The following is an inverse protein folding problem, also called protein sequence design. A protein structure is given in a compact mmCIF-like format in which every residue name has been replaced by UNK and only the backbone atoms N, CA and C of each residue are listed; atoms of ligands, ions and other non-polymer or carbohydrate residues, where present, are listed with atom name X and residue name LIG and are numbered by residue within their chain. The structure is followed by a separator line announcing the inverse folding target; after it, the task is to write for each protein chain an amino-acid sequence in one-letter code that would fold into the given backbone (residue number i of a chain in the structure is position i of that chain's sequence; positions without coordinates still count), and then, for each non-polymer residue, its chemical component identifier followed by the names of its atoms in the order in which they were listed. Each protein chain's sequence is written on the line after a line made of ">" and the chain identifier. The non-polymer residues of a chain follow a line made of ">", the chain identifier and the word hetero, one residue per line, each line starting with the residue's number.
data_IF_725199508914
#
_entry.id   IF_725199508914
#
_cell.length_a   1.000
_cell.length_b   1.000
_cell.length_c   1.000
_cell.angle_alpha   90.00
_cell.angle_beta   90.00
_cell.angle_gamma   90.00
#
_symmetry.space_group_name_H-M   'P 1'
#
loop_
_entity.id
_entity.type
_entity.pdbx_description
1 polymer ?
#
# COMPACT_ATOMS: atom_id res chain seq x y z
N UNK A 1 44.23 28.82 -9.02
CA UNK A 1 44.84 28.37 -8.14
C UNK A 1 43.97 26.82 -8.44
N UNK A 2 43.01 25.91 -9.50
CA UNK A 2 42.12 25.40 -9.21
C UNK A 2 42.46 23.93 -8.70
N UNK A 3 41.66 23.73 -7.38
CA UNK A 3 41.91 22.00 -6.92
C UNK A 3 40.09 21.92 -7.12
N UNK A 4 39.79 20.91 -8.33
CA UNK A 4 38.46 20.41 -8.31
C UNK A 4 38.90 18.81 -7.61
N UNK A 5 37.83 18.22 -6.24
CA UNK A 5 36.98 16.95 -5.98
C UNK A 5 36.23 16.95 -6.26
N UNK A 6 35.74 16.03 -7.46
CA UNK A 6 36.03 14.64 -7.84
C UNK A 6 34.69 13.28 -7.21
N UNK A 7 33.77 13.31 -7.55
CA UNK A 7 32.68 12.79 -7.51
C UNK A 7 32.13 11.89 -6.82
N UNK A 8 31.50 11.80 -6.30
CA UNK A 8 30.55 11.01 -5.79
C UNK A 8 29.41 11.51 -6.27
N UNK A 9 28.75 10.16 -6.60
CA UNK A 9 27.48 10.60 -7.57
C UNK A 9 25.95 9.83 -6.59
N UNK A 10 26.28 10.75 -5.38
CA UNK A 10 25.60 10.13 -4.68
C UNK A 10 23.87 9.46 -5.17
N UNK A 11 24.17 8.15 -5.19
CA UNK A 11 22.49 7.62 -5.70
C UNK A 11 21.62 8.24 -4.35
N UNK A 12 20.89 9.10 -5.12
CA UNK A 12 19.78 9.91 -4.22
C UNK A 12 19.22 8.94 -2.94
N UNK A 13 19.87 9.37 -2.03
CA UNK A 13 18.79 9.18 -0.75
C UNK A 13 17.09 9.23 -1.20
N UNK A 14 16.25 8.63 -1.66
CA UNK A 14 15.02 8.56 -2.05
C UNK A 14 14.21 8.23 -0.16
N UNK A 15 14.14 9.77 -0.21
CA UNK A 15 13.46 9.51 1.34
C UNK A 15 12.02 8.68 1.10
N UNK A 16 11.87 7.70 1.68
CA UNK A 16 10.26 6.63 1.80
C UNK A 16 9.52 7.45 2.23
N UNK A 17 9.48 8.34 3.17
CA UNK A 17 8.37 9.23 3.09
C UNK A 17 7.85 10.33 2.46
N UNK A 18 8.51 10.91 1.21
CA UNK A 18 8.41 11.45 -0.17
C UNK A 18 7.27 10.55 -0.90
N UNK A 19 6.56 11.19 -1.13
CA UNK A 19 5.02 10.56 -1.68
C UNK A 19 5.86 10.40 -3.69
N UNK A 20 5.30 9.59 -4.21
CA UNK A 20 6.19 9.65 -5.26
C UNK A 20 5.21 10.56 -6.23
N UNK A 21 5.59 11.45 -6.78
CA UNK A 21 5.63 12.53 -7.87
C UNK A 21 5.04 12.27 -8.99
N UNK A 22 4.45 10.20 -8.61
CA UNK A 22 3.36 9.31 -10.25
C UNK A 22 2.64 9.77 -8.78
N UNK A 23 1.16 10.54 -8.51
CA UNK A 23 0.14 10.44 -8.32
C UNK A 23 -0.60 10.58 -10.08
N UNK A 24 -0.75 9.86 -10.68
CA UNK A 24 -2.01 9.51 -11.65
C UNK A 24 -3.06 9.94 -10.17
N UNK A 25 -4.03 10.57 -10.24
CA UNK A 25 -4.95 10.44 -9.67
C UNK A 25 -5.89 9.32 -10.36
N UNK A 26 -6.38 8.69 -8.88
CA UNK A 26 -7.72 7.30 -9.52
C UNK A 26 -8.40 8.11 -10.48
N UNK A 27 -8.89 7.05 -11.59
CA UNK A 27 -9.45 7.31 -12.04
C UNK A 27 -10.87 8.40 -11.50
N UNK A 28 -11.95 9.70 -12.04
CA UNK A 28 -12.78 10.14 -11.27
C UNK A 28 -14.07 9.04 -10.84
N UNK A 29 -14.73 8.87 -9.47
CA UNK A 29 -15.11 8.04 -9.06
C UNK A 29 -15.14 6.69 -8.05
N UNK A 30 -13.46 6.04 -8.64
CA UNK A 30 -12.58 4.91 -8.13
C UNK A 30 -12.36 5.94 -6.21
N UNK A 31 -12.48 4.97 -5.44
CA UNK A 31 -12.05 5.37 -4.18
C UNK A 31 -11.62 3.84 -3.97
N UNK A 32 -11.04 4.17 -2.20
CA UNK A 32 -10.57 3.26 -1.57
C UNK A 32 -11.96 3.09 -0.54
N UNK A 33 -12.32 2.23 -0.27
CA UNK A 33 -13.39 1.09 0.61
C UNK A 33 -12.99 0.48 1.45
N UNK A 34 -11.64 0.01 1.24
CA UNK A 34 -11.50 -1.14 2.56
C UNK A 34 -9.89 -1.51 2.18
N UNK A 35 -9.07 -1.38 3.44
CA UNK A 35 -7.89 -2.13 3.38
C UNK A 35 -7.83 -2.75 4.87
N UNK A 36 -7.79 -3.99 4.61
CA UNK A 36 -7.02 -4.73 5.49
C UNK A 36 -5.39 -5.13 5.53
N UNK A 37 -4.84 -5.22 7.04
CA UNK A 37 -3.16 -5.61 6.37
C UNK A 37 -3.17 -6.59 7.97
N UNK A 38 -2.83 -7.73 7.42
CA UNK A 38 -2.67 -8.81 8.41
C UNK A 38 -1.09 -8.50 9.46
N UNK A 39 -1.31 -8.44 10.60
CA UNK A 39 -0.22 -8.14 10.87
C UNK A 39 0.77 -9.46 11.42
N UNK A 40 1.59 -9.90 11.24
CA UNK A 40 2.98 -10.63 11.66
C UNK A 40 3.85 -10.31 12.59
N UNK A 41 4.72 -11.22 13.40
CA UNK A 41 5.73 -11.06 14.48
C UNK A 41 6.54 -10.03 13.98
N UNK A 42 6.89 -10.02 12.69
CA UNK A 42 8.02 -9.00 12.01
C UNK A 42 7.38 -8.00 11.88
N UNK A 43 6.17 -7.50 11.38
CA UNK A 43 5.50 -6.88 11.02
C UNK A 43 4.88 -5.65 12.42
N UNK A 44 4.92 -6.24 13.47
CA UNK A 44 4.76 -5.46 14.88
C UNK A 44 5.71 -4.87 15.43
N UNK A 45 7.20 -5.64 15.26
CA UNK A 45 8.69 -4.94 15.80
C UNK A 45 8.79 -3.77 14.58
N UNK A 46 8.69 -3.95 13.57
CA UNK A 46 8.90 -3.11 12.56
C UNK A 46 7.72 -1.42 12.67
N UNK A 47 6.67 -1.66 12.91
CA UNK A 47 5.78 -1.07 13.39
C UNK A 47 5.30 -0.08 14.53
N UNK A 48 6.85 -0.91 15.70
CA UNK A 48 6.80 -0.29 17.09
C UNK A 48 8.01 0.94 16.32
N UNK A 49 8.60 0.33 15.77
CA UNK A 49 10.41 0.90 15.26
C UNK A 49 9.39 2.44 14.38
N UNK A 50 8.75 2.34 13.66
CA UNK A 50 7.76 3.55 12.99
C UNK A 50 7.38 4.17 14.06
N UNK A 51 6.72 3.65 14.82
CA UNK A 51 6.19 4.70 15.86
C UNK A 51 7.08 5.52 17.17
N UNK A 52 7.49 4.37 17.51
CA UNK A 52 8.76 5.15 17.87
C UNK A 52 9.73 6.96 17.34
N UNK A 53 9.69 6.71 15.94
CA UNK A 53 10.26 7.19 15.34
C UNK A 53 9.55 8.56 14.92
N UNK A 54 8.14 8.65 15.25
CA UNK A 54 6.72 9.52 14.98
C UNK A 54 6.40 9.13 13.78
N UNK A 55 6.67 7.90 13.10
CA UNK A 55 6.23 7.69 11.68
C UNK A 55 4.89 7.24 10.92
N UNK A 56 3.95 7.70 12.33
CA UNK A 56 2.33 7.60 11.79
C UNK A 56 1.67 8.35 11.98
N UNK A 57 0.76 8.75 10.87
CA UNK A 57 0.02 10.41 10.55
C UNK A 57 -1.64 9.67 11.08
N UNK A 58 -2.04 10.35 11.79
CA UNK A 58 -3.50 10.34 12.32
C UNK A 58 -3.77 10.64 10.98
N UNK A 59 -4.79 9.06 11.05
CA UNK A 59 -5.69 9.32 9.83
C UNK A 59 -5.31 8.22 8.62
N UNK A 60 -4.14 8.16 9.24
CA UNK A 60 -3.64 7.24 7.82
C UNK A 60 -4.01 5.50 8.15
N UNK A 61 -3.85 4.62 7.02
CA UNK A 61 -3.96 3.08 7.22
C UNK A 61 -2.41 2.76 7.83
N UNK A 62 -2.71 1.53 8.41
CA UNK A 62 -1.81 0.49 8.76
C UNK A 62 -0.67 0.41 7.51
N UNK A 63 0.69 0.79 7.69
CA UNK A 63 1.61 0.40 6.82
C UNK A 63 1.87 -1.10 6.01
N UNK A 64 1.82 -0.97 4.16
CA UNK A 64 2.40 -2.08 3.51
C UNK A 64 3.67 -2.60 3.90
N UNK A 65 4.55 -3.19 4.12
CA UNK A 65 5.74 -2.99 4.65
C UNK A 65 6.05 -4.21 3.70
N UNK A 66 7.08 -3.66 3.04
CA UNK A 66 8.14 -4.39 2.21
C UNK A 66 9.29 -4.09 2.36
N UNK A 67 9.63 -6.15 2.65
CA UNK A 67 11.39 -6.93 3.19
C UNK A 67 11.97 -6.90 1.64
N UNK A 68 13.54 -6.53 1.93
CA UNK A 68 14.62 -6.80 0.84
C UNK A 68 14.68 -8.48 0.84
N UNK A 69 14.33 -9.23 1.35
CA UNK A 69 14.14 -10.52 0.79
C UNK A 69 13.11 -10.84 -0.17
N UNK A 70 12.39 -9.95 -0.81
CA UNK A 70 11.06 -9.94 -1.59
C UNK A 70 9.60 -10.80 -0.45
N UNK A 71 9.66 -10.80 0.76
CA UNK A 71 8.73 -11.12 1.47
C UNK A 71 7.93 -9.52 1.75
N UNK A 72 6.38 -9.29 2.11
CA UNK A 72 5.92 -8.23 2.29
C UNK A 72 4.77 -8.68 3.81
N UNK A 73 4.20 -7.35 3.74
CA UNK A 73 2.99 -8.00 4.83
C UNK A 73 1.46 -8.10 4.09
N UNK A 74 0.86 -9.12 4.71
CA UNK A 74 -0.33 -9.70 3.77
C UNK A 74 -1.72 -8.13 3.77
N UNK A 75 -1.94 -7.89 2.78
CA UNK A 75 -2.67 -7.07 2.38
C UNK A 75 -3.74 -7.29 1.62
N UNK A 76 -4.90 -6.72 1.78
CA UNK A 76 -6.18 -6.76 1.35
C UNK A 76 -6.66 -5.37 0.80
N UNK A 77 -7.03 -4.55 -0.07
CA UNK A 77 -7.57 -3.63 -0.76
C UNK A 77 -8.14 -3.42 -1.43
N UNK A 78 -9.72 -2.87 -1.40
CA UNK A 78 -11.03 -2.74 -1.72
C UNK A 78 -11.08 -1.45 -2.76
N UNK A 79 -11.13 -1.89 -4.27
CA UNK A 79 -11.55 0.00 -4.80
C UNK A 79 -13.10 -0.39 -4.99
N UNK A 80 -13.62 0.99 -5.04
CA UNK A 80 -14.81 0.73 -4.94
C UNK A 80 -14.90 1.93 -6.61
N UNK A 81 -16.19 1.81 -7.55
CA UNK A 81 -16.57 2.85 -8.46
C UNK A 81 -18.03 2.99 -8.31
N UNK A 82 -18.21 4.42 -9.03
CA UNK A 82 -19.85 5.08 -8.90
C UNK A 82 -20.56 4.13 -9.12
N UNK A 83 -20.80 2.87 -9.66
CA UNK A 83 -21.45 1.77 -10.25
C UNK A 83 -21.32 0.67 -9.16
N UNK A 84 -20.67 0.72 -8.10
CA UNK A 84 -20.67 -0.06 -6.55
C UNK A 84 -19.68 -0.93 -7.03
N UNK A 85 -19.33 -1.20 -8.70
CA UNK A 85 -18.21 -2.22 -9.15
C UNK A 85 -17.47 -2.22 -7.99
N UNK A 86 -16.63 -3.62 -7.32
CA UNK A 86 -15.43 -3.84 -6.94
C UNK A 86 -14.27 -4.27 -6.74
N UNK A 87 -13.42 -4.09 -7.11
CA UNK A 87 -11.82 -5.20 -7.21
C UNK A 87 -11.31 -4.93 -6.05
N UNK A 88 -11.10 -6.38 -5.78
CA UNK A 88 -9.93 -6.67 -4.52
C UNK A 88 -8.66 -6.51 -5.08
N UNK A 89 -8.03 -5.66 -4.63
CA UNK A 89 -5.90 -6.68 -4.53
C UNK A 89 -5.66 -6.92 -3.87
N UNK A 90 -4.93 -8.07 -3.85
CA UNK A 90 -4.36 -8.96 -2.85
C UNK A 90 -3.21 -8.54 -2.69
N UNK A 91 -2.20 -8.99 -1.86
CA UNK A 91 -1.31 -8.78 -1.71
C UNK A 91 -0.38 -10.26 -0.70
N UNK A 92 0.49 -10.85 -1.08
CA UNK A 92 0.96 -12.18 -0.09
C UNK A 92 2.29 -11.81 0.52
N UNK A 93 1.85 -11.83 1.60
CA UNK A 93 3.44 -11.48 2.39
C UNK A 93 4.58 -12.53 2.20
N UNK A 94 4.53 -13.68 1.81
CA UNK A 94 5.23 -14.61 1.85
C UNK A 94 6.09 -14.13 0.43
N UNK A 95 5.64 -13.83 -0.50
CA UNK A 95 6.29 -13.75 -1.84
C UNK A 95 6.30 -12.06 -2.25
N UNK A 96 5.57 -11.02 -1.83
CA UNK A 96 5.15 -9.61 -2.33
C UNK A 96 4.05 -9.40 -3.43
N UNK A 97 3.70 -10.55 -3.57
CA UNK A 97 3.04 -10.47 -5.52
C UNK A 97 1.38 -10.10 -4.84
N UNK A 98 2.03 -8.86 -5.86
CA UNK A 98 0.12 -8.55 -5.75
C UNK A 98 -1.04 -9.07 -6.73
N UNK A 99 -2.18 -9.58 -6.66
CA UNK A 99 -3.29 -10.19 -7.65
C UNK A 99 -4.22 -9.21 -7.88
N UNK A 100 -4.64 -8.59 -8.59
CA UNK A 100 -6.27 -8.52 -8.82
C UNK A 100 -7.24 -9.34 -8.85
N UNK A 101 -8.55 -9.16 -8.21
CA UNK A 101 -9.78 -10.00 -7.93
C UNK A 101 -9.99 -9.67 -9.84
N UNK A 102 -11.89 -10.17 -10.24
CA UNK A 102 -12.59 -9.70 -11.35
C UNK A 102 -13.18 -8.66 -11.12
N UNK A 103 -13.79 -8.11 -11.74
CA UNK A 103 -14.65 -7.14 -11.12
C UNK A 103 -15.63 -7.72 -10.44
N UNK A 104 -16.28 -7.30 -9.40
CA UNK A 104 -17.05 -7.83 -8.64
C UNK A 104 -18.67 -6.67 -8.23
N UNK A 105 -19.56 -6.87 -9.19
CA UNK A 105 -20.48 -6.06 -8.95
C UNK A 105 -21.69 -6.61 -7.82
N UNK A 106 -22.15 -5.64 -6.76
CA UNK A 106 -22.84 -6.17 -5.75
C UNK A 106 -23.78 -7.06 -5.83
N UNK A 107 -24.48 -6.65 -6.61
CA UNK A 107 -25.60 -7.80 -7.34
C UNK A 107 -25.44 -8.98 -7.73
N UNK A 108 -24.08 -9.17 -7.97
CA UNK A 108 -23.43 -10.75 -8.43
C UNK A 108 -23.09 -11.74 -7.05
N UNK A 109 -22.88 -10.88 -5.75
CA UNK A 109 -22.77 -11.62 -4.84
C UNK A 109 -23.84 -11.50 -4.03
N UNK A 110 -24.77 -12.95 -4.03
CA UNK A 110 -26.04 -13.39 -3.87
C UNK A 110 -26.39 -13.00 -2.35
N UNK A 111 -26.67 -11.81 -1.95
CA UNK A 111 -27.12 -11.80 -0.10
C UNK A 111 -28.27 -11.43 -0.55
N UNK A 112 -28.84 -11.58 -0.80
CA UNK A 112 -30.56 -11.34 -1.19
C UNK A 112 -31.11 -10.83 0.43
N UNK A 113 -31.20 -9.38 0.34
CA UNK A 113 -31.81 -8.53 1.06
C UNK A 113 -33.01 -9.69 1.50
N UNK A 114 -33.09 -9.84 2.76
CA UNK A 114 -34.27 -10.28 3.33
C UNK A 114 -34.90 -9.33 4.08
N UNK A 115 -36.26 -8.80 4.01
CA UNK A 115 -37.11 -7.76 4.18
C UNK A 115 -37.00 -7.60 5.90
#
# INVERSE_FOLDING_TARGET
>A
TSSALGGVSGGAFVDPFQAPEFLEELPESVVFVGGDSLSAMRDMSVEQDIAAAGGFVAGWSRPILFYPDGSSSTARIVLQNHRDDMVTVSLRGLTGIATASDVTSPDATGMGVMP
#
